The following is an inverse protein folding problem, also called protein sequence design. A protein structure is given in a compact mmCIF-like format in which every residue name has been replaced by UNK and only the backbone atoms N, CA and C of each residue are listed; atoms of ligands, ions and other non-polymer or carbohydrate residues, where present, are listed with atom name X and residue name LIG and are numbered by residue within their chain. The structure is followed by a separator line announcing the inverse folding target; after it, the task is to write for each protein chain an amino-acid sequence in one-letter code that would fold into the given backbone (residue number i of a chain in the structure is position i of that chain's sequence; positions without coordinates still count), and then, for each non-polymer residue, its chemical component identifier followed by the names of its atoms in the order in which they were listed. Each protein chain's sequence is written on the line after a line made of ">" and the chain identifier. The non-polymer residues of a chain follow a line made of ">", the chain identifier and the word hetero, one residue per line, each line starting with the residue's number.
data_IF_134041680189
#
_entry.id   IF_134041680189
#
_cell.length_a   1.000
_cell.length_b   1.000
_cell.length_c   1.000
_cell.angle_alpha   90.00
_cell.angle_beta   90.00
_cell.angle_gamma   90.00
#
_symmetry.space_group_name_H-M   'P 1'
#
loop_
_entity.id
_entity.type
_entity.pdbx_description
1 polymer ?
#
# COMPACT_ATOMS: atom_id res chain seq x y z
N UNK A 1 3.60 16.73 16.41
CA UNK A 1 2.74 16.55 15.18
C UNK A 1 3.13 15.02 14.38
N UNK A 2 2.58 14.41 14.39
CA UNK A 2 3.14 12.82 13.71
C UNK A 2 3.29 13.03 12.60
N UNK A 3 3.97 12.03 12.11
CA UNK A 3 4.86 11.97 10.39
C UNK A 3 4.17 10.65 9.86
N UNK A 4 4.28 11.11 8.89
CA UNK A 4 3.68 9.56 8.38
C UNK A 4 4.89 9.50 6.69
N UNK A 5 5.33 8.46 5.83
CA UNK A 5 5.66 8.38 5.08
C UNK A 5 5.12 7.39 3.96
N UNK A 6 4.78 7.84 2.79
CA UNK A 6 3.70 6.78 2.37
C UNK A 6 4.51 6.47 1.43
N UNK A 7 4.81 5.13 0.62
CA UNK A 7 5.34 4.95 -0.25
C UNK A 7 4.59 3.94 -0.62
N UNK A 8 4.69 4.63 -2.30
CA UNK A 8 4.25 4.47 -4.18
C UNK A 8 5.39 3.45 -4.51
N UNK A 9 4.84 2.72 -5.24
CA UNK A 9 5.77 2.00 -6.29
C UNK A 9 6.04 3.31 -7.70
N UNK A 10 7.03 2.76 -7.83
CA UNK A 10 8.39 3.55 -9.02
C UNK A 10 7.59 3.03 -10.83
N UNK A 11 6.83 1.34 -10.12
CA UNK A 11 6.37 0.08 -11.41
C UNK A 11 5.41 1.49 -12.73
N UNK A 12 5.41 1.31 -13.22
CA UNK A 12 4.68 1.64 -14.22
C UNK A 12 4.10 0.73 -15.31
N UNK A 13 4.61 -0.55 -15.05
CA UNK A 13 4.68 -2.28 -15.91
C UNK A 13 4.37 -3.33 -14.62
N UNK A 14 3.61 -4.16 -14.71
CA UNK A 14 3.55 -5.13 -14.29
C UNK A 14 3.66 -6.64 -14.98
N UNK A 15 5.28 -7.17 -14.98
CA UNK A 15 5.58 -8.44 -16.16
C UNK A 15 4.48 -9.53 -15.75
N UNK A 16 3.78 -9.68 -16.53
CA UNK A 16 2.41 -11.14 -16.36
C UNK A 16 3.54 -12.17 -16.45
N UNK A 17 3.01 -13.57 -16.39
CA UNK A 17 3.39 -14.70 -16.22
C UNK A 17 3.88 -15.08 -17.91
N UNK A 18 2.96 -14.63 -18.58
CA UNK A 18 3.04 -14.71 -20.03
C UNK A 18 4.25 -14.13 -20.53
N UNK A 19 5.00 -12.91 -19.66
CA UNK A 19 6.30 -12.19 -20.24
C UNK A 19 5.04 -10.81 -21.03
N UNK A 20 4.24 -11.01 -21.38
CA UNK A 20 3.74 -9.43 -21.88
C UNK A 20 3.34 -8.67 -20.68
N UNK A 21 3.91 -7.18 -20.81
CA UNK A 21 4.03 -5.64 -19.90
C UNK A 21 2.56 -5.35 -19.74
N UNK A 22 1.89 -5.24 -18.49
CA UNK A 22 0.70 -4.65 -18.05
C UNK A 22 1.28 -3.66 -17.52
N UNK A 23 0.33 -2.39 -18.15
CA UNK A 23 0.41 -1.11 -17.71
C UNK A 23 -0.34 -1.05 -16.41
N UNK A 24 0.61 -0.03 -15.44
CA UNK A 24 0.56 0.08 -14.09
C UNK A 24 0.40 0.78 -13.18
N UNK A 25 0.29 1.10 -12.22
CA UNK A 25 1.41 2.00 -11.35
C UNK A 25 0.46 2.00 -9.84
N UNK A 26 0.36 3.18 -8.98
CA UNK A 26 -0.67 3.06 -8.01
C UNK A 26 -1.89 3.16 -8.36
N UNK A 27 -2.65 2.57 -7.46
CA UNK A 27 -4.22 3.21 -7.31
C UNK A 27 -4.18 4.53 -6.79
N UNK A 28 -5.07 5.34 -7.65
CA UNK A 28 -5.54 6.67 -7.28
C UNK A 28 -6.22 6.90 -5.75
N UNK A 29 -7.35 5.89 -5.48
CA UNK A 29 -8.18 5.97 -4.39
C UNK A 29 -6.78 5.78 -3.27
N UNK A 30 -6.35 4.50 -3.69
CA UNK A 30 -5.66 4.43 -2.39
C UNK A 30 -4.54 5.50 -1.79
N UNK A 31 -4.26 6.14 -2.80
CA UNK A 31 -3.04 7.05 -2.26
C UNK A 31 -4.14 8.50 -1.99
N UNK A 32 -4.81 8.75 -3.18
CA UNK A 32 -5.90 10.17 -2.75
C UNK A 32 -6.51 10.08 -1.30
N UNK A 33 -7.25 9.22 -0.98
CA UNK A 33 -7.65 8.99 0.42
C UNK A 33 -7.60 9.31 1.48
N UNK A 34 -6.13 8.09 1.37
CA UNK A 34 -5.71 8.37 2.89
C UNK A 34 -4.66 9.63 3.27
N UNK A 35 -3.96 10.58 2.14
CA UNK A 35 -2.95 11.28 1.82
C UNK A 35 -4.47 12.43 2.56
N UNK A 36 -5.41 12.79 1.68
CA UNK A 36 -6.30 13.73 2.34
C UNK A 36 -6.65 13.36 4.14
N UNK A 37 -7.06 12.29 4.31
CA UNK A 37 -6.93 12.12 6.06
C UNK A 37 -6.07 12.54 6.84
N UNK A 38 -4.66 11.95 6.01
CA UNK A 38 -3.85 12.64 7.06
C UNK A 38 -3.43 14.12 7.32
N UNK A 39 -4.06 14.36 5.80
CA UNK A 39 -3.45 15.61 5.80
C UNK A 39 -4.65 16.60 6.65
N UNK A 40 -5.73 16.30 6.65
CA UNK A 40 -6.69 16.99 7.74
C UNK A 40 -6.68 16.68 8.82
N UNK A 41 -5.79 15.65 9.62
CA UNK A 41 -5.88 15.30 10.57
C UNK A 41 -4.24 15.98 11.42
N UNK A 42 -3.49 16.82 10.16
CA UNK A 42 -2.56 17.89 10.86
C UNK A 42 -1.12 16.77 10.31
N UNK A 43 -1.49 15.30 9.62
CA UNK A 43 0.18 14.71 9.93
C UNK A 43 1.48 15.33 9.13
N UNK A 44 2.46 15.40 9.04
CA UNK A 44 3.28 15.69 8.40
C UNK A 44 3.68 14.21 7.02
N UNK A 45 3.16 14.75 6.01
CA UNK A 45 3.44 13.55 4.85
C UNK A 45 4.80 13.90 4.07
N UNK A 46 5.01 12.57 3.42
CA UNK A 46 6.25 12.80 2.71
C UNK A 46 6.01 11.97 1.78
N UNK A 47 6.02 11.75 0.65
CA UNK A 47 6.12 10.64 -0.39
C UNK A 47 7.65 10.09 -0.48
N UNK A 48 7.61 8.35 -0.85
CA UNK A 48 8.39 8.40 -1.53
C UNK A 48 8.21 7.19 -2.19
N UNK A 49 9.64 6.77 -3.15
CA UNK A 49 9.10 5.28 -3.69
C UNK A 49 10.14 4.44 -4.05
N UNK A 50 10.78 3.79 -4.49
CA UNK A 50 12.01 2.93 -5.05
C UNK A 50 12.84 3.76 -5.64
N UNK A 51 13.77 4.00 -5.52
CA UNK A 51 14.49 4.98 -6.52
C UNK A 51 14.51 6.11 -6.36
N UNK A 52 13.54 6.78 -6.05
CA UNK A 52 12.98 8.29 -5.94
C UNK A 52 12.16 8.47 -7.92
N UNK A 53 12.04 7.16 -8.22
CA UNK A 53 11.20 7.31 -9.24
C UNK A 53 9.69 7.62 -8.89
N UNK A 54 9.33 9.08 -10.19
CA UNK A 54 8.32 9.68 -10.14
C UNK A 54 7.34 8.51 -10.53
N UNK A 55 5.95 8.10 -9.38
CA UNK A 55 5.23 7.68 -9.49
C UNK A 55 4.09 7.48 -10.98
N UNK A 56 3.64 6.63 -11.32
CA UNK A 56 2.67 6.61 -12.18
C UNK A 56 1.69 5.59 -11.79
N UNK A 57 -0.04 6.72 -11.95
CA UNK A 57 -1.07 6.61 -11.85
C UNK A 57 -1.71 5.46 -12.84
N UNK A 58 -1.82 4.03 -11.81
CA UNK A 58 -2.49 3.02 -12.60
C UNK A 58 -4.17 3.87 -13.23
N UNK A 59 -3.77 3.45 -14.78
CA UNK A 59 -4.93 3.97 -15.44
C UNK A 59 -6.49 3.12 -15.10
N UNK A 60 -6.30 2.21 -14.90
CA UNK A 60 -7.46 1.09 -14.49
C UNK A 60 -7.98 1.99 -13.16
N UNK A 61 -7.35 2.49 -12.55
CA UNK A 61 -8.17 3.50 -11.09
C UNK A 61 -9.01 4.46 -11.68
N UNK A 62 -8.77 5.21 -12.54
CA UNK A 62 -10.12 5.97 -13.18
C UNK A 62 -11.36 5.61 -14.09
N UNK A 63 -11.18 3.99 -13.85
CA UNK A 63 -12.32 3.60 -15.02
C UNK A 63 -13.32 3.62 -13.44
N UNK A 64 -14.73 4.05 -14.48
CA UNK A 64 -16.00 3.90 -13.59
C UNK A 64 -16.55 2.81 -12.97
N UNK A 65 -15.89 1.68 -13.67
CA UNK A 65 -16.49 0.53 -12.35
C UNK A 65 -15.58 0.14 -11.61
N UNK A 66 -14.88 0.65 -11.11
CA UNK A 66 -14.10 0.60 -9.65
C UNK A 66 -14.15 2.16 -9.31
N UNK A 67 -14.92 3.16 -9.43
CA UNK A 67 -15.22 4.09 -8.90
C UNK A 67 -16.90 4.24 -8.26
N UNK A 68 -17.53 3.14 -8.33
CA UNK A 68 -18.76 3.28 -8.13
C UNK A 68 -19.93 3.53 -9.26
N UNK A 69 -19.12 4.08 -10.63
CA UNK A 69 -19.72 4.70 -11.46
C UNK A 69 -20.25 6.25 -11.25
N UNK A 70 -19.29 6.44 -10.56
CA UNK A 70 -19.47 8.35 -10.30
C UNK A 70 -18.22 8.57 -10.81
N UNK A 71 -18.57 9.78 -12.07
CA UNK A 71 -17.66 10.04 -12.18
C UNK A 71 -16.90 11.41 -11.79
N UNK A 72 -17.73 11.79 -11.40
CA UNK A 72 -17.60 12.76 -10.00
C UNK A 72 -16.05 12.63 -9.17
N UNK A 73 -16.29 11.62 -8.94
CA UNK A 73 -15.63 10.46 -7.68
C UNK A 73 -14.20 10.81 -8.20
N UNK A 74 -13.92 9.99 -9.87
CA UNK A 74 -13.00 9.99 -10.81
C UNK A 74 -12.15 11.70 -11.00
N UNK A 75 -12.75 12.15 -10.97
CA UNK A 75 -12.73 14.23 -11.83
C UNK A 75 -11.79 14.20 -9.85
N UNK A 76 -12.35 14.62 -9.05
CA UNK A 76 -11.68 14.48 -7.80
C UNK A 76 -10.56 14.56 -7.84
N UNK A 77 -10.51 12.70 -8.02
CA UNK A 77 -9.11 12.39 -8.07
C UNK A 77 -8.05 12.69 -8.65
N UNK A 78 -8.46 12.75 -9.37
CA UNK A 78 -7.68 13.39 -10.72
C UNK A 78 -6.90 15.13 -10.74
N UNK A 79 -8.12 15.33 -10.11
CA UNK A 79 -7.58 17.11 -9.64
C UNK A 79 -6.81 17.45 -8.39
N UNK A 80 -7.07 16.46 -7.14
CA UNK A 80 -6.08 16.23 -6.35
C UNK A 80 -5.00 15.65 -6.65
N UNK A 81 -4.79 14.75 -7.24
CA UNK A 81 -3.38 14.48 -7.93
C UNK A 81 -2.90 15.48 -8.51
N UNK A 82 -3.36 16.12 -9.76
CA UNK A 82 -2.64 17.32 -10.22
C UNK A 82 -2.42 18.31 -9.23
N UNK A 83 -2.90 19.05 -7.98
CA UNK A 83 -2.68 19.55 -7.31
C UNK A 83 -1.62 19.74 -6.46
N UNK A 84 -1.04 18.20 -6.34
CA UNK A 84 0.08 17.91 -5.83
C UNK A 84 1.09 18.31 -6.21
N UNK A 85 1.05 18.56 -7.67
CA UNK A 85 2.59 18.47 -8.66
C UNK A 85 3.59 17.97 -8.01
N UNK A 86 4.75 18.78 -7.84
CA UNK A 86 5.85 18.21 -7.44
C UNK A 86 5.99 17.67 -6.18
N UNK A 87 5.22 17.65 -5.12
CA UNK A 87 5.09 16.42 -4.57
C UNK A 87 5.17 15.18 -4.27
N UNK A 88 4.24 15.04 -5.53
CA UNK A 88 4.13 13.31 -6.24
C UNK A 88 5.22 13.25 -7.27
N UNK A 89 5.58 13.90 -7.75
CA UNK A 89 6.52 13.88 -9.23
C UNK A 89 8.16 14.11 -8.68
N UNK A 90 8.59 14.20 -7.02
CA UNK A 90 9.70 14.60 -6.84
C UNK A 90 9.59 13.84 -5.57
N UNK A 91 9.36 12.44 -5.30
CA UNK A 91 9.57 11.77 -4.33
C UNK A 91 10.53 11.23 -3.79
N UNK A 92 10.93 11.44 -2.37
CA UNK A 92 11.92 10.85 -2.15
C UNK A 92 12.57 9.35 -2.06
N UNK A 93 13.39 9.25 -2.28
CA UNK A 93 14.00 7.82 -2.34
C UNK A 93 13.83 6.76 -1.47
N UNK A 94 13.22 5.45 -1.50
CA UNK A 94 13.00 4.61 -0.28
C UNK A 94 14.17 4.63 0.18
N UNK A 95 15.15 4.37 -0.48
CA UNK A 95 16.81 3.82 0.12
C UNK A 95 17.32 4.74 1.31
N UNK A 96 16.78 6.08 1.18
CA UNK A 96 17.09 6.86 2.43
C UNK A 96 16.35 7.43 3.28
N UNK A 97 14.71 6.87 3.40
CA UNK A 97 14.20 6.46 5.07
C UNK A 97 14.58 5.72 5.93
N UNK A 98 14.46 6.78 6.67
CA UNK A 98 14.71 6.39 8.05
C UNK A 98 13.93 5.59 9.08
N UNK A 99 13.74 4.48 9.89
CA UNK A 99 12.74 4.60 10.55
C UNK A 99 12.32 5.23 11.83
N UNK A 100 13.46 5.71 12.08
CA UNK A 100 13.48 6.79 13.52
C UNK A 100 12.57 8.11 12.84
N UNK A 101 12.98 8.52 11.58
CA UNK A 101 12.18 9.31 10.79
C UNK A 101 11.02 9.58 11.14
N UNK A 102 10.46 9.06 10.74
CA UNK A 102 8.87 8.53 10.59
C UNK A 102 7.93 7.88 11.39
N UNK A 103 6.41 8.46 11.71
CA UNK A 103 5.65 7.43 13.02
C UNK A 103 5.23 6.43 12.10
N UNK A 104 5.01 6.86 11.36
CA UNK A 104 3.74 5.85 9.97
C UNK A 104 4.59 5.70 9.02
N UNK A 105 4.53 4.45 8.43
CA UNK A 105 4.73 3.73 6.82
C UNK A 105 3.47 3.37 6.82
N UNK A 106 3.25 4.59 5.28
CA UNK A 106 1.55 3.34 4.56
C UNK A 106 2.12 2.93 3.09
N UNK A 107 2.00 1.94 3.11
CA UNK A 107 2.55 1.06 1.71
C UNK A 107 1.12 0.98 0.84
N UNK A 108 1.30 2.01 -0.44
CA UNK A 108 -0.02 2.26 -1.45
C UNK A 108 0.07 1.49 -1.92
N UNK A 109 -0.90 0.91 -2.58
CA UNK A 109 -1.20 -0.22 -3.48
C UNK A 109 -1.40 0.05 -5.44
N UNK A 110 -2.07 -0.66 -5.70
CA UNK A 110 -1.85 -0.93 -7.14
C UNK A 110 -1.31 -1.75 -7.58
N UNK A 111 -0.89 -2.92 -9.00
CA UNK A 111 -0.29 -3.94 -9.22
C UNK A 111 0.97 -3.17 -9.24
N UNK A 112 1.49 -2.40 -9.42
CA UNK A 112 2.89 -1.74 -9.61
C UNK A 112 4.12 -2.12 -7.71
N UNK A 113 3.28 -2.59 -7.12
CA UNK A 113 3.62 -2.73 -6.05
C UNK A 113 4.63 -3.97 -5.99
N UNK A 114 3.99 -5.02 -6.89
CA UNK A 114 3.68 -6.37 -6.98
C UNK A 114 5.12 -6.70 -8.12
N UNK A 115 5.82 -5.61 -8.65
CA UNK A 115 6.56 -5.47 -9.16
C UNK A 115 8.08 -5.13 -8.58
N UNK A 116 8.32 -4.29 -7.76
CA UNK A 116 9.12 -3.55 -7.31
C UNK A 116 8.99 -3.43 -5.46
N UNK A 117 8.03 -3.26 -5.21
CA UNK A 117 8.22 -3.48 -3.39
C UNK A 117 8.09 -4.68 -2.98
N UNK A 118 7.36 -5.81 -3.53
CA UNK A 118 7.98 -7.05 -3.23
C UNK A 118 9.37 -7.31 -3.23
N UNK A 119 10.42 -7.05 -3.91
CA UNK A 119 11.43 -7.45 -3.99
C UNK A 119 12.27 -6.33 -3.49
N UNK A 120 11.80 -5.28 -2.93
CA UNK A 120 13.38 -3.87 -2.42
C UNK A 120 13.64 -4.16 -0.95
N UNK A 121 14.84 -4.55 -0.76
CA UNK A 121 15.75 -4.99 0.99
C UNK A 121 15.64 -4.04 1.49
N UNK A 122 15.73 -2.54 1.13
CA UNK A 122 15.85 -0.97 2.27
C UNK A 122 14.57 -0.85 2.98
N UNK A 123 13.25 -1.18 1.92
CA UNK A 123 12.21 -1.07 2.80
C UNK A 123 11.65 -2.15 3.70
N UNK A 124 12.39 -3.38 3.31
CA UNK A 124 12.24 -4.25 4.33
C UNK A 124 12.79 -4.10 5.38
N UNK A 125 13.98 -3.90 5.57
CA UNK A 125 14.82 -3.44 6.97
C UNK A 125 14.04 -2.23 7.31
N UNK A 126 13.38 -1.28 6.94
CA UNK A 126 12.79 0.02 7.74
C UNK A 126 11.71 -0.60 8.35
N UNK A 127 10.20 -1.30 7.23
CA UNK A 127 9.54 -2.06 7.96
C UNK A 127 9.76 -2.90 8.78
N UNK A 128 10.82 -3.84 9.20
CA UNK A 128 10.97 -4.35 10.54
C UNK A 128 11.39 -3.05 11.80
N UNK A 129 12.46 -2.52 11.65
CA UNK A 129 12.27 -1.72 12.60
C UNK A 129 10.84 -0.76 13.07
N UNK A 130 10.24 -0.40 12.08
CA UNK A 130 8.87 0.12 12.66
C UNK A 130 8.21 -0.61 13.25
N UNK A 131 7.98 -2.06 12.58
CA UNK A 131 7.50 -3.40 13.11
C UNK A 131 7.43 -3.83 14.73
N UNK A 132 8.98 -3.52 15.13
CA UNK A 132 9.79 -3.74 16.28
C UNK A 132 9.29 -2.58 17.61
N UNK A 133 9.19 -1.78 16.93
CA UNK A 133 8.59 -0.28 17.91
C UNK A 133 7.32 -0.64 17.72
N UNK A 134 6.95 -0.64 19.12
CA UNK A 134 5.36 -1.00 19.71
C UNK A 134 4.83 0.52 19.27
N UNK A 135 5.54 2.12 19.06
CA UNK A 135 4.86 3.33 19.16
C UNK A 135 5.18 3.34 17.60
N UNK A 136 5.42 2.81 16.30
CA UNK A 136 5.55 2.98 14.90
C UNK A 136 4.64 2.21 14.54
N UNK A 137 3.73 2.53 13.51
CA UNK A 137 2.73 2.02 12.80
C UNK A 137 3.03 1.87 11.51
N UNK A 138 3.24 0.42 11.04
CA UNK A 138 2.94 0.03 9.57
C UNK A 138 1.55 -0.06 8.69
N UNK A 139 1.55 0.50 7.97
CA UNK A 139 0.15 0.25 7.08
C UNK A 139 0.34 0.03 5.60
N UNK A 140 -0.73 -0.86 5.05
CA UNK A 140 -0.60 -0.89 3.71
C UNK A 140 -1.96 -1.95 3.35
N UNK A 141 -2.58 -1.10 1.76
CA UNK A 141 -4.02 -1.63 1.47
C UNK A 141 -3.50 -2.10 -0.38
N UNK A 142 -4.63 -2.82 -0.21
CA UNK A 142 -4.73 -3.68 -1.78
C UNK A 142 -3.89 -4.53 -2.54
N UNK A 143 -2.54 -4.16 -3.08
CA UNK A 143 -1.38 -4.90 -3.13
C UNK A 143 0.19 -3.98 -2.82
N UNK A 144 -0.23 -3.06 -1.87
CA UNK A 144 0.62 -2.66 -1.14
C UNK A 144 1.29 -3.78 0.18
N UNK A 145 0.72 -4.63 0.68
CA UNK A 145 1.32 -5.62 1.75
C UNK A 145 2.06 -6.49 1.02
N UNK A 146 2.90 -6.60 -0.37
CA UNK A 146 3.56 -7.02 -1.38
C UNK A 146 5.01 -6.81 -0.58
N UNK A 147 5.01 -5.21 -0.56
CA UNK A 147 6.17 -5.06 0.24
C UNK A 147 6.39 -5.21 1.45
N UNK A 148 5.51 -6.06 2.68
CA UNK A 148 5.82 -6.87 3.53
C UNK A 148 6.77 -8.25 3.71
N UNK A 149 6.35 -8.28 2.36
CA UNK A 149 7.15 -9.43 2.06
C UNK A 149 8.53 -9.45 2.15
N UNK A 150 9.13 -8.58 1.90
CA UNK A 150 11.19 -8.26 2.20
C UNK A 150 11.18 -7.86 3.45
N UNK A 151 10.00 -7.88 4.33
CA UNK A 151 10.78 -7.40 5.77
C UNK A 151 11.19 -8.98 6.57
N UNK A 152 12.16 -9.19 6.25
CA UNK A 152 13.09 -10.61 6.67
C UNK A 152 13.64 -10.00 7.99
N UNK A 153 13.71 -10.31 9.05
CA UNK A 153 14.57 -10.14 10.44
C UNK A 153 16.03 -10.26 10.26
N UNK A 154 17.24 -10.72 11.02
CA UNK A 154 18.38 -10.91 10.69
C UNK A 154 18.40 -12.21 10.73
N UNK A 155 17.50 -13.35 11.50
CA UNK A 155 17.56 -15.08 11.87
C UNK A 155 16.67 -15.41 10.61
N UNK A 156 16.31 -14.36 9.21
CA UNK A 156 15.30 -15.18 8.27
C UNK A 156 14.44 -15.30 8.51
N UNK A 157 13.84 -14.92 9.41
CA UNK A 157 12.27 -14.72 9.48
C UNK A 157 11.58 -13.57 9.80
N UNK A 158 10.51 -13.92 8.61
CA UNK A 158 9.57 -12.90 8.35
C UNK A 158 8.94 -11.88 9.53
N UNK A 159 9.02 -10.47 9.41
CA UNK A 159 8.60 -9.74 10.78
C UNK A 159 6.65 -10.03 11.11
N UNK A 160 6.28 -10.25 9.86
CA UNK A 160 4.20 -10.31 9.57
C UNK A 160 4.10 -11.49 10.27
N UNK A 161 5.29 -13.33 10.37
CA UNK A 161 4.61 -14.43 10.56
C UNK A 161 4.13 -14.50 11.54
N UNK A 162 2.90 -14.94 11.47
CA UNK A 162 1.79 -15.27 12.74
C UNK A 162 1.19 -13.98 13.08
N UNK A 163 1.03 -12.93 12.36
CA UNK A 163 0.14 -11.65 12.53
C UNK A 163 -0.86 -11.79 11.49
N UNK A 164 -2.00 -11.28 11.99
CA UNK A 164 -3.51 -10.91 11.47
C UNK A 164 -3.30 -9.89 10.22
N UNK A 165 -3.32 -10.05 9.15
CA UNK A 165 -3.75 -9.10 7.97
C UNK A 165 -4.04 -9.85 6.93
N UNK A 166 -4.59 -8.53 5.80
CA UNK A 166 -5.31 -8.44 4.83
C UNK A 166 -4.77 -8.16 3.89
N UNK A 167 -5.02 -8.17 2.15
CA UNK A 167 -4.60 -7.71 1.25
C UNK A 167 -5.54 -8.05 0.11
N UNK A 168 -5.18 -7.23 -1.05
CA UNK A 168 -6.14 -7.79 -2.16
C UNK A 168 -6.16 -9.46 -2.32
N UNK A 169 -7.54 -9.95 -2.44
CA UNK A 169 -7.17 -11.06 -2.76
C UNK A 169 -7.60 -11.84 -3.48
N UNK A 170 -7.34 -13.33 -3.55
CA UNK A 170 -7.56 -14.01 -4.69
C UNK A 170 -8.86 -14.17 -5.56
N UNK A 171 -9.95 -13.85 -4.97
CA UNK A 171 -10.80 -13.77 -5.55
C UNK A 171 -11.37 -12.59 -5.88
N UNK A 172 -11.03 -11.10 -5.41
CA UNK A 172 -10.85 -10.21 -5.90
C UNK A 172 -9.56 -10.27 -7.45
N UNK A 173 -8.82 -10.74 -7.20
CA UNK A 173 -7.82 -11.15 -8.73
C UNK A 173 -8.50 -11.32 -9.56
N UNK A 174 -9.40 -12.42 -9.21
CA UNK A 174 -9.79 -13.56 -10.10
C UNK A 174 -11.07 -12.76 -10.73
N UNK A 175 -12.09 -11.87 -9.78
CA UNK A 175 -12.86 -11.08 -10.64
C UNK A 175 -12.52 -9.38 -11.63
N UNK A 176 -11.34 -9.47 -11.02
CA UNK A 176 -10.64 -8.13 -11.70
C UNK A 176 -10.00 -9.04 -13.12
N UNK A 177 -9.81 -10.51 -13.19
CA UNK A 177 -9.24 -11.01 -14.44
C UNK A 177 -8.36 -10.79 -14.68
N UNK A 178 -7.16 -10.85 -13.83
CA UNK A 178 -5.81 -11.21 -13.87
C UNK A 178 -5.39 -12.40 -13.02
N UNK A 179 -5.73 -12.87 -12.25
CA UNK A 179 -5.17 -13.63 -11.62
C UNK A 179 -4.85 -15.04 -12.73
N UNK A 180 -5.33 -15.75 -13.68
CA UNK A 180 -4.81 -16.45 -14.42
C UNK A 180 -3.92 -15.88 -15.33
N UNK A 181 -3.28 -15.15 -15.16
CA UNK A 181 -1.91 -14.54 -15.82
C UNK A 181 -0.85 -13.81 -14.90
N UNK A 182 -1.18 -13.62 -13.69
CA UNK A 182 -0.22 -12.77 -12.49
C UNK A 182 0.42 -13.98 -12.55
N UNK A 183 1.90 -13.50 -12.30
CA UNK A 183 3.08 -14.18 -12.16
C UNK A 183 3.10 -14.75 -10.76
N UNK A 184 2.07 -14.75 -9.72
CA UNK A 184 2.07 -14.78 -8.46
C UNK A 184 0.77 -14.10 -7.85
N UNK A 185 -0.05 -14.89 -6.83
CA UNK A 185 -1.16 -13.70 -6.03
C UNK A 185 -0.95 -13.49 -4.66
N UNK A 186 -1.00 -12.61 -4.21
CA UNK A 186 -0.89 -11.68 -3.04
C UNK A 186 -1.17 -12.25 -2.14
N UNK A 187 -2.23 -12.87 -1.91
CA UNK A 187 -2.43 -13.72 -0.66
C UNK A 187 -1.97 -15.00 -0.59
N UNK A 188 -1.89 -15.43 -1.64
CA UNK A 188 -0.90 -16.50 -1.37
C UNK A 188 0.60 -16.91 -1.04
N UNK A 189 1.01 -15.65 -1.11
CA UNK A 189 2.30 -15.33 -0.97
C UNK A 189 2.72 -15.24 0.50
N UNK A 190 1.11 -14.22 1.32
CA UNK A 190 1.26 -13.51 2.84
C UNK A 190 1.03 -15.02 3.44
N UNK A 191 -0.18 -15.47 3.13
CA UNK A 191 -0.53 -17.25 3.74
C UNK A 191 0.55 -18.33 3.55
N UNK A 192 1.91 -18.15 2.81
CA UNK A 192 2.77 -19.39 2.59
C UNK A 192 4.19 -18.59 3.26
N UNK A 193 4.09 -17.58 3.80
CA UNK A 193 5.15 -16.53 4.34
C UNK A 193 4.95 -16.63 5.79
N UNK A 194 3.32 -17.59 6.20
CA UNK A 194 3.08 -17.36 7.79
C UNK A 194 2.38 -16.61 8.17
N UNK A 195 1.97 -15.49 7.27
CA UNK A 195 0.89 -14.58 7.42
C UNK A 195 -0.71 -15.12 7.97
N UNK A 196 -1.07 -14.90 9.14
CA UNK A 196 -2.74 -15.15 9.32
C UNK A 196 -3.84 -14.35 8.91
N UNK A 197 -3.80 -14.31 7.13
CA UNK A 197 -4.13 -13.82 6.12
C UNK A 197 -5.94 -13.97 6.47
N UNK A 198 -6.85 -12.71 6.49
CA UNK A 198 -8.06 -12.80 6.53
C UNK A 198 -8.94 -11.83 5.63
N UNK A 199 -9.83 -11.91 5.14
CA UNK A 199 -10.62 -11.46 3.57
C UNK A 199 -12.25 -11.39 4.78
N UNK A 200 -12.67 -10.43 3.72
CA UNK A 200 -14.43 -10.69 3.68
C UNK A 200 -14.80 -10.61 2.33
N UNK A 201 -15.78 -10.91 2.06
CA UNK A 201 -16.35 -10.41 0.80
C UNK A 201 -15.83 -9.38 -0.26
N UNK A 202 -15.66 -10.03 -1.07
CA UNK A 202 -14.65 -9.35 -2.37
C UNK A 202 -15.13 -8.02 -2.49
N UNK A 203 -14.60 -7.10 -2.52
CA UNK A 203 -15.15 -5.50 -2.75
C UNK A 203 -15.76 -4.58 -1.68
N UNK A 204 -15.83 -5.73 -1.04
CA UNK A 204 -16.49 -4.97 0.97
C UNK A 204 -15.06 -4.25 1.53
N UNK A 205 -15.78 -3.49 1.97
CA UNK A 205 -14.31 -2.61 2.69
C UNK A 205 -13.89 -3.37 4.08
N UNK A 206 -12.82 -3.36 3.90
CA UNK A 206 -12.11 -4.20 4.98
C UNK A 206 -10.60 -3.69 5.64
N UNK A 207 -10.48 -3.53 6.86
CA UNK A 207 -9.40 -3.29 7.69
C UNK A 207 -9.26 -4.38 8.98
N UNK A 208 -7.53 -5.02 8.76
CA UNK A 208 -6.91 -5.66 9.95
C UNK A 208 -6.23 -4.87 11.09
N UNK A 209 -6.32 -4.70 12.18
CA UNK A 209 -5.06 -3.97 12.76
C UNK A 209 -5.39 -5.12 13.61
N UNK A 210 -3.42 -5.38 14.01
CA UNK A 210 -3.28 -6.62 14.47
C UNK A 210 -1.53 -5.84 15.30
N UNK A 211 -2.01 -5.12 16.74
CA UNK A 211 -0.91 -4.60 17.06
C UNK A 211 -0.43 -3.09 16.16
N UNK A 212 0.70 -2.70 15.59
CA UNK A 212 0.67 -1.55 15.14
C UNK A 212 1.02 -1.66 13.48
N UNK A 213 0.25 -3.04 13.13
CA UNK A 213 -0.12 -3.14 11.70
C UNK A 213 -1.37 -3.11 10.97
N UNK A 214 -1.38 -2.46 10.41
CA UNK A 214 -3.08 -1.82 9.66
C UNK A 214 -2.72 -2.41 8.03
N UNK A 215 -3.86 -3.21 8.10
CA UNK A 215 -3.82 -3.68 6.07
C UNK A 215 -5.10 -3.51 5.82
N UNK A 216 -5.09 -2.69 4.65
CA UNK A 216 -6.63 -2.95 4.23
C UNK A 216 -6.66 -3.86 2.91
N UNK A 217 -7.78 -4.67 2.29
CA UNK A 217 -8.00 -5.60 1.46
C UNK A 217 -7.93 -5.23 0.28
N UNK A 218 -8.56 -4.08 -0.56
CA UNK A 218 -8.70 -3.40 -1.78
C UNK A 218 -8.73 -1.94 -1.44
N UNK A 219 -8.87 -1.44 -2.89
CA UNK A 219 -9.52 0.08 -2.67
C UNK A 219 -10.31 0.52 -2.04
N UNK A 220 -11.32 0.31 -1.54
CA UNK A 220 -12.60 0.40 -1.13
C UNK A 220 -12.30 0.56 0.28
N UNK A 221 -11.16 0.04 0.20
CA UNK A 221 -10.67 -0.04 2.25
C UNK A 221 -9.75 0.64 2.19
N UNK A 222 -9.39 1.50 1.02
CA UNK A 222 -8.57 2.71 1.47
C UNK A 222 -8.99 3.73 2.68
N UNK A 223 -10.27 4.15 3.09
CA UNK A 223 -10.65 5.13 3.66
C UNK A 223 -10.92 4.38 5.57
N UNK A 224 -11.25 3.10 5.57
CA UNK A 224 -11.31 2.41 6.92
C UNK A 224 -10.08 2.30 7.02
N UNK A 225 -9.01 2.11 6.30
CA UNK A 225 -7.23 1.86 6.45
C UNK A 225 -6.79 3.09 7.24
N UNK A 226 -6.89 4.13 6.52
CA UNK A 226 -6.16 5.32 6.95
C UNK A 226 -6.85 5.65 8.75
N UNK A 227 -8.45 5.47 8.26
CA UNK A 227 -8.98 6.15 9.79
C UNK A 227 -8.30 5.42 11.00
N UNK A 228 -8.36 3.45 10.77
CA UNK A 228 -7.70 2.83 11.50
C UNK A 228 -6.14 3.19 11.93
N UNK A 229 -5.58 3.54 10.91
CA UNK A 229 -3.94 4.28 11.79
C UNK A 229 -4.28 5.41 12.04
N UNK A 230 -5.02 6.49 12.19
CA UNK A 230 -5.69 7.62 12.73
C UNK A 230 -5.94 7.44 13.79
N UNK A 231 -6.59 6.48 14.33
CA UNK A 231 -7.48 6.00 15.81
C UNK A 231 -5.76 5.28 16.38
N UNK A 232 -5.04 4.64 15.85
CA UNK A 232 -3.79 4.19 16.60
C UNK A 232 -3.07 5.59 17.05
N UNK A 233 -2.85 6.00 16.00
CA UNK A 233 -2.19 7.50 16.46
C UNK A 233 -2.43 8.54 17.58
N UNK A 234 -3.84 8.26 17.92
CA UNK A 234 -4.34 9.07 18.94
C UNK A 234 -4.32 8.31 20.21
N UNK A 235 -3.86 6.90 20.07
CA UNK A 235 -3.95 6.62 21.22
C UNK A 235 -1.97 6.11 21.68
N UNK A 236 -1.48 6.55 20.99
CA UNK A 236 -0.33 6.25 21.02
C UNK A 236 0.75 7.83 21.34
N UNK A 237 -0.49 9.01 21.24
CA UNK A 237 -0.12 10.36 21.79
C UNK A 237 -0.61 10.62 22.83
#
# INVERSE_FOLDING_TARGET
>A
MASVVMVVSGASVWTMKNATPHPTGFWSEEFVTPHRKFADAGLKITIASPGGVTPTVDPLSFNLAYNSNDAGKVKEQQDYLKRLGSVLTSPTRVEDIKADGFDIIFLVGGHGPMQDMAVHPTMGAVIVAMLDNPKKIVAAVCHGPAGLLTAARSDGTWACKDRQLTGFSNDEESQAGFAGNAPWLLEDRLRISGGRYVSKAPWAPHAVVDGNLVTGQQNYSAGVTADAVLKLVSVTV
#
